data_IF_464047276048
#
_entry.id   IF_464047276048
#
_cell.length_a   1.000
_cell.length_b   1.000
_cell.length_c   1.000
_cell.angle_alpha   90.00
_cell.angle_beta   90.00
_cell.angle_gamma   90.00
#
_symmetry.space_group_name_H-M   'P 1'
#
loop_
_entity.id
_entity.type
_entity.pdbx_description
1 polymer ?
#
# COMPACT_ATOMS: atom_id res chain seq x y z
N UNK A 1 -20.62 -3.50 -6.35
CA UNK A 1 -20.63 -2.84 -7.61
C UNK A 1 -20.20 -3.14 -9.20
N UNK A 2 -21.20 -3.51 -9.56
CA UNK A 2 -21.13 -4.04 -11.41
C UNK A 2 -20.58 -3.00 -12.02
N UNK A 3 -19.33 -2.69 -12.45
CA UNK A 3 -18.49 -1.21 -13.13
C UNK A 3 -19.44 -2.12 -14.17
N UNK A 4 -20.21 -1.38 -15.23
CA UNK A 4 -20.51 -1.81 -16.50
C UNK A 4 -19.48 -1.40 -17.46
N UNK A 5 -19.18 -3.28 -18.44
CA UNK A 5 -18.07 -2.94 -18.82
C UNK A 5 -18.15 -1.76 -20.43
N UNK A 6 -18.91 -0.93 -20.37
CA UNK A 6 -18.59 -0.18 -21.42
C UNK A 6 -17.50 1.02 -21.20
N UNK A 7 -17.29 1.13 -20.18
CA UNK A 7 -16.72 2.67 -19.91
C UNK A 7 -14.83 2.19 -19.26
N UNK A 8 -14.68 0.93 -19.55
CA UNK A 8 -13.37 0.50 -19.39
C UNK A 8 -12.41 1.09 -20.09
N UNK A 9 -13.14 1.02 -21.56
CA UNK A 9 -12.00 1.37 -22.69
C UNK A 9 -11.75 2.80 -23.44
N UNK A 10 -12.13 3.95 -22.61
CA UNK A 10 -11.72 5.32 -22.52
C UNK A 10 -10.71 5.64 -22.05
N UNK A 11 -8.94 5.73 -22.20
CA UNK A 11 -8.12 5.64 -21.44
C UNK A 11 -8.97 7.82 -21.46
N UNK A 12 -8.37 8.10 -19.74
CA UNK A 12 -8.03 9.86 -19.62
C UNK A 12 -7.14 9.87 -18.70
N UNK A 13 -6.35 10.75 -18.88
CA UNK A 13 -5.44 11.66 -18.40
C UNK A 13 -5.87 12.23 -16.84
N UNK A 14 -4.77 11.59 -16.11
CA UNK A 14 -5.13 12.41 -14.66
C UNK A 14 -3.54 12.70 -14.17
N UNK A 15 -3.87 13.46 -12.82
CA UNK A 15 -2.50 13.42 -12.09
C UNK A 15 -3.31 13.66 -10.42
N UNK A 16 -1.89 13.07 -9.82
CA UNK A 16 -2.45 12.92 -8.51
C UNK A 16 -0.80 13.52 -8.11
N UNK A 17 -0.84 14.17 -6.46
CA UNK A 17 0.21 14.74 -6.13
C UNK A 17 0.06 14.51 -4.59
N UNK A 18 1.31 13.64 -4.08
CA UNK A 18 1.53 13.00 -3.29
C UNK A 18 2.73 13.69 -2.59
N UNK A 19 2.63 14.46 -1.39
CA UNK A 19 4.15 15.04 -0.94
C UNK A 19 4.51 16.36 -2.16
N UNK A 20 5.87 16.33 -2.28
CA UNK A 20 6.00 17.41 -3.27
C UNK A 20 6.20 16.65 -4.56
N UNK A 21 5.56 15.78 -5.11
CA UNK A 21 5.74 15.12 -6.01
C UNK A 21 4.34 14.76 -7.02
N UNK A 22 4.21 15.09 -8.74
CA UNK A 22 3.70 15.25 -9.43
C UNK A 22 3.52 13.85 -9.81
N UNK A 23 2.56 13.07 -10.09
CA UNK A 23 2.26 11.37 -11.05
C UNK A 23 1.99 11.86 -11.72
N UNK A 24 1.87 11.37 -13.20
CA UNK A 24 0.64 11.73 -14.36
C UNK A 24 0.36 10.15 -14.67
N UNK A 25 -0.80 10.19 -14.74
CA UNK A 25 -1.40 8.66 -14.79
C UNK A 25 -2.21 8.87 -15.82
N UNK A 26 -2.25 8.01 -16.91
CA UNK A 26 -2.82 7.50 -17.87
C UNK A 26 -4.33 5.65 -17.61
N UNK A 27 -5.38 5.84 -17.36
CA UNK A 27 -6.47 5.25 -16.86
C UNK A 27 -7.78 5.92 -17.25
N UNK A 28 -8.61 4.33 -17.21
CA UNK A 28 -10.25 4.72 -17.33
C UNK A 28 -10.64 5.13 -16.45
N UNK A 29 -11.93 5.99 -16.55
CA UNK A 29 -12.29 6.40 -15.70
C UNK A 29 -12.56 6.00 -14.19
N UNK A 30 -13.60 4.68 -14.54
CA UNK A 30 -13.48 3.75 -13.89
C UNK A 30 -12.46 2.91 -13.21
N UNK A 31 -11.36 2.79 -13.16
CA UNK A 31 -10.58 2.51 -12.66
C UNK A 31 -10.11 3.07 -11.64
N UNK A 32 -9.94 4.73 -11.84
CA UNK A 32 -9.83 5.60 -10.82
C UNK A 32 -11.07 5.79 -10.09
N UNK A 33 -11.73 5.54 -10.58
CA UNK A 33 -13.02 5.90 -9.12
C UNK A 33 -12.82 4.67 -8.40
N UNK A 34 -12.76 3.77 -8.53
CA UNK A 34 -12.02 2.50 -7.77
C UNK A 34 -11.27 3.11 -6.72
N UNK A 35 -10.37 3.68 -7.28
CA UNK A 35 -8.70 3.52 -6.99
C UNK A 35 -9.07 4.37 -5.72
N UNK A 36 -10.22 5.33 -5.74
CA UNK A 36 -10.16 6.76 -4.86
C UNK A 36 -11.23 6.22 -3.82
N UNK A 37 -12.16 5.12 -4.18
CA UNK A 37 -12.88 4.84 -3.48
C UNK A 37 -12.42 3.75 -2.13
N UNK A 38 -10.91 3.02 -2.58
CA UNK A 38 -10.19 2.75 -1.56
C UNK A 38 -8.95 2.98 -0.85
N UNK A 39 -8.51 4.16 -2.09
CA UNK A 39 -7.49 5.08 -1.04
C UNK A 39 -7.39 6.24 -0.39
N UNK A 40 -6.84 6.55 0.82
CA UNK A 40 -7.40 6.76 2.19
C UNK A 40 -6.46 8.26 1.69
N UNK A 41 -6.96 9.67 1.67
CA UNK A 41 -6.08 10.75 1.35
C UNK A 41 -5.48 10.90 0.13
N UNK A 42 -5.78 9.87 -1.06
CA UNK A 42 -5.44 10.29 -2.78
C UNK A 42 -6.57 11.18 -3.03
N UNK A 43 -5.90 11.97 -4.20
CA UNK A 43 -7.14 12.74 -4.70
C UNK A 43 -6.14 12.98 -6.60
N UNK A 44 -7.39 12.46 -7.29
CA UNK A 44 -7.30 11.80 -8.93
C UNK A 44 -7.46 13.24 -9.49
N UNK A 45 -6.96 14.03 -10.27
CA UNK A 45 -7.35 14.91 -11.30
C UNK A 45 -7.23 15.05 -12.83
N UNK A 46 -8.66 15.06 -13.44
CA UNK A 46 -8.73 14.55 -14.37
C UNK A 46 -8.27 15.77 -15.67
N UNK A 47 -7.40 15.73 -16.48
CA UNK A 47 -6.46 16.37 -17.48
C UNK A 47 -7.18 16.67 -18.82
N UNK A 48 -7.70 18.07 -18.66
CA UNK A 48 -8.39 18.17 -20.17
C UNK A 48 -7.45 17.97 -21.33
N UNK A 49 -5.98 18.28 -21.07
CA UNK A 49 -4.86 17.79 -22.17
C UNK A 49 -4.29 16.76 -22.18
N UNK A 50 -3.72 16.20 -23.29
CA UNK A 50 -2.36 15.34 -23.22
C UNK A 50 -1.26 15.98 -22.33
N UNK A 51 -0.86 14.73 -21.73
CA UNK A 51 0.07 14.69 -20.38
C UNK A 51 1.12 14.15 -21.20
N UNK A 52 2.48 14.71 -21.76
CA UNK A 52 3.28 14.79 -22.25
C UNK A 52 4.47 13.50 -21.80
N UNK A 53 3.90 13.11 -20.86
CA UNK A 53 4.76 11.92 -20.57
C UNK A 53 3.78 11.80 -19.09
N UNK A 54 3.71 9.90 -19.36
CA UNK A 54 3.02 9.16 -18.13
C UNK A 54 3.57 8.83 -16.99
N UNK A 55 3.57 8.44 -15.81
CA UNK A 55 4.40 8.23 -14.80
C UNK A 55 3.64 6.31 -14.43
N UNK A 56 2.83 6.15 -14.79
CA UNK A 56 1.57 5.14 -15.28
C UNK A 56 0.53 4.96 -16.01
N UNK A 57 0.75 3.96 -16.49
CA UNK A 57 -0.48 3.63 -18.11
C UNK A 57 -1.46 2.52 -17.29
N UNK A 58 -2.70 2.25 -17.27
CA UNK A 58 -3.69 1.54 -17.54
C UNK A 58 -4.20 1.34 -18.16
N UNK A 59 -4.47 -0.28 -19.07
CA UNK A 59 -5.30 -0.19 -19.77
C UNK A 59 -6.00 -1.59 -19.77
N UNK A 60 -6.96 -1.50 -20.67
CA UNK A 60 -7.82 -2.96 -20.59
C UNK A 60 -8.29 -3.10 -21.94
N UNK A 61 -7.58 -4.10 -22.60
CA UNK A 61 -7.53 -4.53 -23.77
C UNK A 61 -7.40 -6.51 -23.63
N UNK A 62 -8.29 -6.78 -24.78
CA UNK A 62 -7.96 -8.67 -24.65
C UNK A 62 -8.41 -9.09 -23.19
N UNK A 63 -9.33 -8.43 -22.63
CA UNK A 63 -9.98 -9.06 -21.86
C UNK A 63 -9.02 -9.10 -20.53
N UNK A 64 -7.61 -8.33 -20.62
CA UNK A 64 -6.73 -8.19 -19.76
C UNK A 64 -6.61 -6.75 -19.39
N UNK A 65 -5.95 -6.61 -18.31
CA UNK A 65 -5.42 -5.29 -17.24
C UNK A 65 -4.06 -5.14 -17.89
N UNK A 66 -3.78 -4.48 -18.19
CA UNK A 66 -1.84 -4.05 -18.57
C UNK A 66 -1.68 -2.72 -17.65
N UNK A 67 -1.15 -3.15 -16.66
CA UNK A 67 -0.49 -1.74 -15.75
C UNK A 67 1.43 -1.60 -16.35
N UNK A 68 1.20 -0.76 -16.45
CA UNK A 68 2.82 -0.02 -16.85
C UNK A 68 3.44 0.83 -16.12
N UNK A 69 4.32 1.28 -16.16
CA UNK A 69 5.05 2.37 -14.75
C UNK A 69 6.71 2.34 -15.57
N UNK A 70 7.18 3.82 -15.24
CA UNK A 70 8.29 3.91 -15.44
C UNK A 70 9.36 3.45 -14.63
N UNK A 71 8.53 2.64 -13.22
CA UNK A 71 9.41 2.03 -11.98
C UNK A 71 9.49 0.44 -12.23
N UNK A 72 8.95 0.15 -12.99
CA UNK A 72 8.41 -2.03 -13.79
C UNK A 72 9.32 -1.64 -14.90
N UNK A 73 10.13 -2.80 -14.82
CA UNK A 73 10.93 -3.29 -15.93
C UNK A 73 10.54 -4.30 -17.25
N UNK A 74 9.00 -4.00 -16.65
CA UNK A 74 8.16 -4.81 -17.44
C UNK A 74 6.35 -4.86 -17.29
N UNK A 75 5.61 -4.46 -18.00
CA UNK A 75 4.05 -4.39 -17.69
C UNK A 75 3.59 -5.19 -17.32
N UNK A 76 3.15 -4.98 -16.26
CA UNK A 76 2.19 -6.27 -15.60
C UNK A 76 0.93 -6.55 -16.22
N UNK A 77 0.64 -7.76 -16.77
CA UNK A 77 -0.69 -8.23 -17.35
C UNK A 77 -1.34 -9.08 -16.32
N UNK A 78 -2.61 -9.02 -16.19
CA UNK A 78 -3.53 -9.42 -14.93
C UNK A 78 -5.14 -9.11 -15.60
N UNK A 79 -5.94 -10.37 -15.25
CA UNK A 79 -7.34 -10.91 -15.32
C UNK A 79 -8.64 -10.61 -14.63
N UNK A 80 -7.81 -9.55 -13.46
CA UNK A 80 -8.76 -9.46 -12.48
C UNK A 80 -8.13 -7.88 -11.92
N UNK A 81 -9.38 -6.72 -11.67
CA UNK A 81 -9.69 -5.65 -12.05
C UNK A 81 -8.78 -5.28 -10.45
N UNK A 82 -9.11 -5.91 -9.20
CA UNK A 82 -8.64 -6.03 -7.98
C UNK A 82 -6.66 -5.79 -8.16
N UNK A 83 -6.44 -7.83 -8.90
CA UNK A 83 -5.19 -7.56 -8.88
C UNK A 83 -4.51 -6.45 -10.05
N UNK A 84 -5.20 -5.65 -10.80
CA UNK A 84 -4.63 -4.82 -11.51
C UNK A 84 -4.55 -3.13 -10.30
N UNK A 85 -5.55 -2.71 -9.41
CA UNK A 85 -5.36 -2.13 -8.84
C UNK A 85 -4.10 -2.02 -7.92
N UNK A 86 -4.03 -3.51 -7.43
CA UNK A 86 -2.75 -3.52 -6.25
C UNK A 86 -1.54 -3.46 -7.32
N UNK A 87 -1.29 -3.76 -8.09
CA UNK A 87 0.02 -3.47 -9.54
C UNK A 87 -0.07 -1.62 -9.25
N UNK A 88 -1.19 -1.39 -9.21
CA UNK A 88 -1.66 0.39 -9.60
C UNK A 88 -0.92 1.03 -7.99
N UNK A 89 -1.37 0.45 -7.21
CA UNK A 89 -0.78 0.68 -5.99
C UNK A 89 0.62 0.59 -5.50
N UNK A 90 1.37 -0.49 -5.80
CA UNK A 90 2.67 -0.78 -6.01
C UNK A 90 3.49 0.06 -6.84
N UNK A 91 3.28 0.60 -7.90
CA UNK A 91 3.37 1.74 -8.61
C UNK A 91 3.41 3.17 -8.46
N UNK A 92 2.64 3.13 -7.62
CA UNK A 92 2.19 4.47 -6.98
C UNK A 92 4.07 5.24 -5.61
N UNK A 93 3.87 3.55 -4.88
CA UNK A 93 4.61 3.33 -3.43
C UNK A 93 6.09 3.58 -4.49
N UNK A 94 6.63 2.74 -5.46
CA UNK A 94 7.45 3.03 -5.82
C UNK A 94 8.14 4.78 -6.23
N UNK A 95 6.63 4.87 -7.19
CA UNK A 95 7.13 6.26 -7.26
C UNK A 95 7.62 7.55 -6.80
N UNK A 96 6.44 6.94 -5.26
CA UNK A 96 6.94 8.20 -4.14
C UNK A 96 7.81 8.15 -3.29
N UNK A 97 8.39 7.06 -3.61
CA UNK A 97 9.67 6.45 -2.81
C UNK A 97 11.29 7.09 -3.71
N UNK A 98 11.19 6.96 -5.05
CA UNK A 98 11.96 6.91 -5.81
C UNK A 98 12.02 8.90 -6.37
N UNK A 99 10.70 9.39 -6.30
CA UNK A 99 10.69 10.67 -6.99
C UNK A 99 11.38 11.92 -5.70
N UNK A 100 11.17 11.04 -4.27
CA UNK A 100 11.46 12.42 -3.32
C UNK A 100 12.86 12.09 -2.80
N UNK A 101 13.87 10.94 -3.05
CA UNK A 101 14.43 10.59 -2.73
C UNK A 101 14.96 10.98 -1.15
N UNK A 102 14.17 10.92 -0.16
CA UNK A 102 14.05 11.32 0.81
C UNK A 102 13.26 9.88 1.93
N UNK A 103 13.02 9.34 0.96
CA UNK A 103 12.03 7.97 1.88
C UNK A 103 12.53 7.17 1.13
N UNK A 104 12.17 6.28 1.79
CA UNK A 104 12.32 4.52 1.50
C UNK A 104 11.30 3.46 2.05
N UNK A 105 11.02 2.74 0.84
CA UNK A 105 9.74 2.23 1.34
C UNK A 105 10.35 0.45 1.50
N UNK A 106 9.45 0.56 2.49
CA UNK A 106 9.33 -0.88 3.90
C UNK A 106 8.66 -1.69 3.45
N UNK A 107 8.42 -2.79 3.21
CA UNK A 107 7.24 -4.09 3.41
C UNK A 107 7.57 -4.78 4.98
N UNK A 108 6.05 -4.28 5.02
CA UNK A 108 5.64 -4.27 6.73
C UNK A 108 4.17 -4.30 7.26
N UNK A 109 3.66 -4.52 7.91
CA UNK A 109 2.76 -4.09 8.87
C UNK A 109 2.73 -2.82 9.84
N UNK A 110 2.14 -1.90 9.84
CA UNK A 110 1.60 -1.08 11.12
C UNK A 110 0.87 -0.96 11.43
N UNK A 111 0.40 -0.74 13.12
CA UNK A 111 -0.56 -0.12 13.86
C UNK A 111 -0.03 0.21 15.07
N UNK A 112 -1.07 0.64 15.61
CA UNK A 112 -1.71 0.88 16.93
C UNK A 112 -1.84 -0.71 17.94
N UNK A 113 -1.11 -0.33 19.28
CA UNK A 113 -1.58 -1.27 20.58
C UNK A 113 -1.23 -0.58 21.71
N UNK A 114 -2.21 -0.78 22.57
CA UNK A 114 -1.86 -0.22 23.90
C UNK A 114 -1.46 1.21 23.10
N UNK A 115 -2.00 2.22 22.62
CA UNK A 115 -1.39 3.61 22.37
C UNK A 115 0.04 3.64 21.77
N UNK A 116 0.49 2.58 21.32
CA UNK A 116 1.69 2.35 20.88
C UNK A 116 2.06 2.41 19.43
N UNK A 117 2.68 2.80 18.83
CA UNK A 117 3.02 2.72 17.52
C UNK A 117 4.23 1.61 17.10
N UNK A 118 3.59 0.44 16.34
CA UNK A 118 4.30 -0.70 16.40
C UNK A 118 4.33 -0.87 14.46
N UNK A 119 5.65 -0.99 14.54
CA UNK A 119 6.35 -1.73 13.13
C UNK A 119 6.04 -3.86 13.06
N UNK A 120 5.59 -4.34 12.75
CA UNK A 120 5.28 -5.50 12.88
C UNK A 120 6.39 -6.00 11.07
N UNK A 121 7.24 -6.65 11.59
CA UNK A 121 7.62 -7.43 10.29
C UNK A 121 8.11 -8.85 10.16
N UNK A 122 8.40 -9.47 8.81
CA UNK A 122 8.12 -10.90 8.43
C UNK A 122 8.06 -11.11 7.21
N UNK A 123 8.53 -12.31 6.70
CA UNK A 123 8.31 -12.82 5.43
C UNK A 123 7.36 -13.02 4.35
N UNK A 124 6.96 -12.91 3.19
CA UNK A 124 6.06 -13.14 2.53
C UNK A 124 5.22 -14.20 3.08
N UNK A 125 3.83 -14.20 3.45
CA UNK A 125 3.47 -15.29 3.97
C UNK A 125 3.13 -15.58 5.85
N UNK A 126 4.27 -14.94 6.72
CA UNK A 126 3.71 -14.95 7.88
C UNK A 126 2.90 -14.68 8.54
N UNK A 127 1.44 -14.29 8.02
CA UNK A 127 0.82 -13.72 8.94
C UNK A 127 0.44 -12.43 9.43
N UNK A 128 1.16 -11.49 7.99
CA UNK A 128 1.17 -10.00 8.95
C UNK A 128 0.00 -9.66 8.79
N UNK A 129 -0.81 -9.67 7.74
CA UNK A 129 -2.19 -9.39 7.34
C UNK A 129 -3.19 -9.78 8.39
N UNK A 130 -3.16 -11.03 8.28
CA UNK A 130 -4.34 -11.70 9.54
C UNK A 130 -3.92 -10.92 10.78
N UNK A 131 -2.80 -10.68 11.10
CA UNK A 131 -2.63 -9.56 12.43
C UNK A 131 -3.23 -8.44 12.40
N UNK A 132 -2.93 -7.70 11.30
CA UNK A 132 -3.32 -6.60 10.71
C UNK A 132 -5.21 -6.52 10.77
N UNK A 133 -5.20 -7.50 10.07
CA UNK A 133 -7.25 -7.71 10.00
C UNK A 133 -7.75 -8.05 11.66
N UNK A 134 -6.51 -8.80 12.76
CA UNK A 134 -7.34 -8.71 14.15
C UNK A 134 -7.36 -7.66 15.03
N UNK A 135 -6.39 -6.52 14.47
CA UNK A 135 -5.79 -4.93 14.73
C UNK A 135 -7.00 -4.26 14.71
N UNK A 136 -7.07 -4.26 13.02
CA UNK A 136 -8.50 -3.54 12.71
C UNK A 136 -10.03 -3.37 12.92
N UNK A 137 -10.15 -5.26 13.20
CA UNK A 137 -11.34 -5.13 14.25
C UNK A 137 -11.47 -5.00 15.47
N UNK A 138 -10.09 -4.80 16.32
CA UNK A 138 -10.09 -4.24 17.54
C UNK A 138 -10.20 -2.74 17.62
N UNK A 139 -10.48 -2.14 16.53
CA UNK A 139 -10.27 -0.58 16.28
C UNK A 139 -9.39 -0.22 16.15
N UNK A 140 -8.04 -0.62 16.39
CA UNK A 140 -6.70 0.24 15.92
C UNK A 140 -6.57 0.95 14.91
N UNK A 141 -5.60 1.99 15.02
CA UNK A 141 -5.31 2.83 13.93
C UNK A 141 -4.43 2.16 13.51
N UNK A 142 -4.48 1.94 11.58
CA UNK A 142 -3.77 0.85 11.05
C UNK A 142 -2.91 2.05 9.54
N UNK A 143 -1.54 1.33 9.75
CA UNK A 143 -0.98 2.87 9.28
C UNK A 143 -0.11 2.33 8.44
N UNK A 144 -0.22 0.74 7.83
CA UNK A 144 0.47 -0.03 6.69
C UNK A 144 -0.87 -1.50 7.11
N UNK A 145 -0.65 -2.35 6.08
CA UNK A 145 -0.84 -3.91 6.11
C UNK A 145 0.55 -4.37 5.46
N UNK A 146 0.93 -3.58 3.93
CA UNK A 146 2.05 -4.39 3.63
C UNK A 146 3.08 -3.44 3.07
N UNK A 147 2.86 -2.05 2.83
CA UNK A 147 3.79 -0.88 2.26
C UNK A 147 3.81 0.34 3.48
N UNK A 148 5.27 0.92 3.58
CA UNK A 148 4.97 2.00 4.54
C UNK A 148 6.34 2.65 4.48
N UNK A 149 6.37 4.32 4.48
CA UNK A 149 7.50 4.82 4.08
C UNK A 149 8.17 5.03 4.74
N UNK A 150 9.23 5.24 4.95
CA UNK A 150 10.32 5.68 5.90
C UNK A 150 11.40 6.68 5.85
N UNK A 151 11.43 8.08 6.33
CA UNK A 151 11.78 9.25 6.13
C UNK A 151 13.34 8.98 7.32
N UNK A 152 14.27 8.46 6.77
CA UNK A 152 15.42 7.67 7.49
C UNK A 152 16.08 9.10 8.12
N UNK A 153 16.21 9.82 7.46
CA UNK A 153 17.10 11.50 8.26
C UNK A 153 16.10 11.95 9.63
N UNK A 154 14.70 11.76 9.21
CA UNK A 154 13.59 12.58 10.24
C UNK A 154 13.49 11.23 11.47
N UNK A 155 13.54 10.27 10.95
CA UNK A 155 13.55 8.78 11.65
C UNK A 155 11.99 8.62 11.97
N UNK A 156 10.88 9.08 11.24
CA UNK A 156 9.86 8.82 11.16
C UNK A 156 9.05 7.77 9.82
N UNK A 157 7.91 7.46 10.13
CA UNK A 157 7.31 6.52 9.34
C UNK A 157 6.19 7.37 8.83
N UNK A 158 5.79 6.99 7.69
CA UNK A 158 4.54 8.00 6.58
C UNK A 158 3.69 7.35 6.13
N UNK A 159 2.40 6.68 6.51
CA UNK A 159 1.50 6.39 6.10
C UNK A 159 1.31 6.30 4.12
N UNK A 160 0.97 5.56 3.66
CA UNK A 160 0.87 5.73 2.27
C UNK A 160 -0.68 5.86 2.18
N UNK A 161 -1.75 5.48 2.47
CA UNK A 161 -2.99 5.51 2.49
C UNK A 161 -3.40 4.05 1.93
N UNK A 162 -3.13 2.90 1.75
CA UNK A 162 -3.24 2.29 1.18
C UNK A 162 -4.32 0.87 1.91
N UNK A 163 -5.69 0.69 0.96
CA UNK A 163 -6.10 -0.09 1.60
C UNK A 163 -5.93 -1.74 2.41
N UNK A 164 -6.69 -1.89 3.89
CA UNK A 164 -6.25 -3.35 3.87
C UNK A 164 -6.21 -4.21 3.00
N UNK A 165 -5.30 -4.69 2.24
CA UNK A 165 -5.69 -6.14 1.38
C UNK A 165 -5.35 -7.09 1.89
N UNK A 166 -6.45 -8.41 2.05
CA UNK A 166 -6.76 -9.62 2.05
C UNK A 166 -6.45 -10.82 1.16
N UNK A 167 -6.10 -11.79 1.17
CA UNK A 167 -6.33 -12.64 0.34
C UNK A 167 -7.57 -13.36 0.55
N UNK A 168 -8.07 -14.15 -0.46
CA UNK A 168 -9.47 -14.56 -0.65
C UNK A 168 -9.56 -15.57 0.24
N UNK A 169 -8.74 -16.21 0.52
CA UNK A 169 -8.51 -17.57 1.58
C UNK A 169 -8.59 -16.98 2.51
N UNK A 170 -8.57 -15.62 2.87
CA UNK A 170 -8.92 -15.38 4.71
C UNK A 170 -10.60 -15.23 4.45
N UNK A 171 -11.32 -14.86 3.77
CA UNK A 171 -12.31 -15.10 3.94
C UNK A 171 -13.24 -15.53 5.00
N UNK A 172 -13.21 -16.88 5.31
CA UNK A 172 -13.12 -17.88 6.24
C UNK A 172 -13.05 -17.14 8.00
N UNK A 173 -11.94 -16.61 7.81
CA UNK A 173 -11.72 -15.78 9.19
C UNK A 173 -12.39 -14.74 9.30
N UNK A 174 -13.15 -14.14 8.19
CA UNK A 174 -13.84 -13.42 8.53
C UNK A 174 -15.22 -12.98 8.82
N UNK A 175 -16.14 -12.55 9.60
CA UNK A 175 -17.47 -12.91 9.76
C UNK A 175 -18.36 -12.51 8.10
N UNK A 176 -19.24 -13.18 7.66
CA UNK A 176 -19.94 -12.91 6.22
C UNK A 176 -20.55 -11.95 6.46
N UNK A 177 -21.06 -11.02 7.02
CA UNK A 177 -21.51 -10.10 6.97
C UNK A 177 -20.69 -8.95 6.83
N UNK A 178 -19.38 -8.94 7.23
CA UNK A 178 -18.27 -7.78 7.52
C UNK A 178 -17.50 -7.94 6.95
N UNK A 179 -17.60 -9.17 5.55
CA UNK A 179 -17.25 -9.13 4.27
C UNK A 179 -17.88 -8.36 3.04
N UNK A 180 -19.06 -8.72 3.46
CA UNK A 180 -20.03 -7.87 2.11
C UNK A 180 -20.07 -6.50 2.57
N UNK A 181 -20.12 -5.95 3.59
CA UNK A 181 -20.05 -4.27 3.78
C UNK A 181 -19.25 -3.52 3.51
N UNK A 182 -17.68 -4.20 3.86
CA UNK A 182 -16.89 -3.42 3.92
C UNK A 182 -15.75 -3.87 3.24
N UNK A 183 -15.78 -4.70 2.49
CA UNK A 183 -14.43 -5.08 1.27
C UNK A 183 -15.18 -5.21 0.42
N UNK A 184 -14.27 -4.60 -1.08
CA UNK A 184 -14.63 -4.90 -2.15
C UNK A 184 -13.63 -6.74 -2.42
N UNK A 185 -14.46 -7.33 -3.36
CA UNK A 185 -14.26 -8.61 -3.42
C UNK A 185 -13.87 -9.03 -4.88
N UNK A 186 -12.43 -9.42 -4.99
CA UNK A 186 -11.80 -10.05 -6.82
C UNK A 186 -11.83 -11.18 -6.28
N UNK A 187 -11.03 -11.67 -7.47
CA UNK A 187 -11.31 -12.96 -7.93
C UNK A 187 -9.89 -13.56 -6.77
N UNK A 188 -8.68 -12.91 -6.32
CA UNK A 188 -7.58 -13.67 -5.39
C UNK A 188 -7.92 -12.81 -3.74
N UNK A 189 -8.19 -11.39 -4.22
CA UNK A 189 -7.94 -10.82 -3.03
C UNK A 189 -8.85 -9.45 -2.94
N UNK A 190 -9.03 -9.27 -1.82
CA UNK A 190 -10.09 -7.99 -1.38
C UNK A 190 -9.27 -7.13 -0.59
N UNK A 191 -10.15 -5.82 -0.82
CA UNK A 191 -9.62 -4.55 -0.36
C UNK A 191 -10.81 -3.37 0.48
N UNK A 192 -9.91 -3.37 1.90
CA UNK A 192 -11.58 -2.75 2.86
C UNK A 192 -11.54 -1.69 1.95
N UNK A 193 -12.99 -1.07 1.76
CA UNK A 193 -13.52 0.70 1.64
C UNK A 193 -13.22 1.25 2.36
N UNK A 194 -12.45 2.74 2.01
CA UNK A 194 -11.52 3.61 2.70
C UNK A 194 -12.25 4.32 4.14
N UNK A 195 -13.95 3.86 4.46
CA UNK A 195 -14.25 5.00 5.28
C UNK A 195 -14.64 3.76 6.11
N UNK A 196 -14.16 2.34 6.43
CA UNK A 196 -14.76 1.30 7.52
C UNK A 196 -14.11 0.78 8.36
N UNK A 197 -12.98 1.11 8.21
CA UNK A 197 -11.78 1.11 9.50
C UNK A 197 -11.31 2.07 9.76
N UNK A 198 -10.39 2.60 11.15
CA UNK A 198 -9.76 3.10 11.44
C UNK A 198 -8.10 3.68 10.76
N UNK A 199 -7.84 3.68 9.48
CA UNK A 199 -7.07 3.67 8.71
C UNK A 199 -5.83 5.10 8.64
N UNK A 200 -5.34 4.99 8.52
CA UNK A 200 -4.38 6.46 8.57
C UNK A 200 -4.30 6.80 6.54
N UNK A 201 -4.36 8.09 6.63
CA UNK A 201 -4.47 8.84 5.25
C UNK A 201 -2.76 8.96 4.85
N UNK A 202 -2.63 8.73 3.71
CA UNK A 202 -1.62 9.39 2.96
C UNK A 202 -1.01 10.69 4.09
N UNK A 203 0.07 10.58 4.17
CA UNK A 203 0.99 11.50 4.83
C UNK A 203 0.85 11.44 6.28
N UNK A 204 -0.12 10.96 6.67
CA UNK A 204 0.16 10.41 8.73
C UNK A 204 1.31 10.37 8.76
N UNK A 205 2.08 10.61 9.57
CA UNK A 205 3.38 10.55 10.39
C UNK A 205 2.98 10.04 11.69
N UNK A 206 3.98 9.07 12.25
CA UNK A 206 4.35 8.26 13.70
C UNK A 206 5.96 8.68 13.62
N UNK A 207 6.31 8.11 15.20
CA UNK A 207 7.69 7.55 15.60
C UNK A 207 7.54 6.05 15.58
N UNK A 208 8.27 5.62 15.86
CA UNK A 208 8.10 3.88 16.12
C UNK A 208 8.12 3.69 17.34
N UNK A 209 7.49 2.93 18.45
CA UNK A 209 7.71 2.69 19.68
C UNK A 209 8.45 1.37 19.60
N UNK A 210 7.69 0.53 18.82
CA UNK A 210 8.25 -1.07 19.16
C UNK A 210 8.32 -1.71 17.56
N UNK A 211 9.48 -2.26 17.54
CA UNK A 211 9.86 -3.10 16.47
C UNK A 211 9.52 -4.58 16.46
N UNK A 212 8.94 -5.54 15.87
CA UNK A 212 8.06 -7.25 16.48
C UNK A 212 8.60 -7.83 15.07
N UNK A 213 8.98 -8.84 15.45
CA UNK A 213 9.32 -9.80 13.91
C UNK A 213 8.12 -10.96 14.89
N UNK A 214 7.53 -11.71 13.05
CA UNK A 214 6.79 -12.16 13.15
C UNK A 214 7.38 -13.57 12.71
N UNK A 215 7.93 -14.69 13.48
CA UNK A 215 8.35 -15.76 12.73
C UNK A 215 7.76 -16.62 12.24
N UNK A 216 8.39 -17.43 11.06
CA UNK A 216 7.47 -18.13 10.04
C UNK A 216 7.03 -20.30 10.76
N UNK A 217 7.61 -19.73 12.24
CA UNK A 217 7.80 -21.07 13.23
C UNK A 217 6.05 -21.08 13.42
N UNK A 218 5.14 -22.52 13.35
CA UNK A 218 4.10 -22.93 13.52
C UNK A 218 3.27 -22.29 14.48
N UNK A 219 3.94 -21.58 15.46
CA UNK A 219 3.44 -20.98 16.91
C UNK A 219 2.89 -19.20 16.49
N UNK A 220 3.08 -18.86 15.63
CA UNK A 220 2.78 -17.27 15.47
C UNK A 220 3.58 -16.17 15.91
N UNK A 221 4.68 -16.88 16.91
CA UNK A 221 5.39 -15.87 17.95
C UNK A 221 5.54 -14.47 17.45
N UNK A 222 5.07 -13.55 17.74
CA UNK A 222 5.80 -12.48 17.58
C UNK A 222 6.86 -12.01 18.79
N UNK A 223 7.95 -11.67 18.16
CA UNK A 223 9.16 -11.31 18.95
C UNK A 223 9.67 -9.53 18.96
N UNK A 224 9.45 -9.16 20.11
CA UNK A 224 10.31 -8.25 20.57
C UNK A 224 11.50 -7.87 19.64
N UNK A 225 11.63 -6.88 19.19
CA UNK A 225 13.16 -6.66 18.26
C UNK A 225 14.04 -5.62 19.40
N UNK A 226 15.25 -5.60 20.35
CA UNK A 226 15.75 -4.56 20.78
C UNK A 226 15.62 -3.30 20.17
N UNK A 227 15.91 -2.35 20.92
CA UNK A 227 16.29 -1.37 19.89
C UNK A 227 17.80 -0.95 19.62
N UNK A 228 18.97 -1.54 19.84
CA UNK A 228 20.40 -1.59 19.05
C UNK A 228 19.87 -2.47 17.57
N UNK A 229 18.91 -2.85 17.88
CA UNK A 229 18.76 -4.07 16.49
C UNK A 229 17.83 -3.50 15.51
N UNK A 230 17.29 -2.49 15.69
CA UNK A 230 15.67 -2.20 15.02
C UNK A 230 16.29 -1.64 13.38
N UNK A 231 17.72 -0.87 13.44
CA UNK A 231 17.98 -0.10 11.99
C UNK A 231 18.79 -1.29 10.99
N UNK A 232 18.81 -2.65 11.85
CA UNK A 232 19.31 -4.08 11.30
C UNK A 232 18.25 -4.57 9.89
N UNK A 233 17.17 -4.33 11.14
CA UNK A 233 15.75 -5.43 10.82
C UNK A 233 15.08 -4.41 9.34
N UNK A 234 14.76 -3.56 9.80
CA UNK A 234 14.52 -2.41 8.94
C UNK A 234 14.88 -2.30 7.61
N UNK A 235 16.49 -1.85 7.66
CA UNK A 235 16.77 -2.37 6.08
C UNK A 235 16.72 -3.91 5.60
N UNK A 236 16.56 -4.98 6.70
CA UNK A 236 16.58 -6.28 5.76
C UNK A 236 15.12 -6.26 4.55
N UNK A 237 14.22 -5.11 5.45
CA UNK A 237 12.77 -5.18 4.61
C UNK A 237 12.47 -4.11 3.84
N UNK A 238 13.67 -3.49 3.54
CA UNK A 238 13.51 -2.59 2.45
C UNK A 238 13.58 -2.94 1.06
N UNK A 239 12.63 -2.18 0.15
CA UNK A 239 12.22 -2.87 -1.11
C UNK A 239 12.40 -1.77 -2.37
N UNK A 240 12.47 -0.24 -2.09
CA UNK A 240 12.71 0.55 -2.68
C UNK A 240 13.13 1.60 -1.68
N UNK A 241 13.64 2.97 -3.26
CA UNK A 241 14.12 4.60 -2.04
C UNK A 241 15.59 4.18 -2.32
N UNK A 242 16.20 5.34 -1.57
CA UNK A 242 17.41 5.63 -1.15
C UNK A 242 18.22 4.88 -0.44
N UNK A 243 19.18 4.22 -0.18
CA UNK A 243 20.08 3.35 0.65
C UNK A 243 20.76 4.47 1.05
N UNK A 244 21.34 5.56 1.08
CA UNK A 244 22.43 5.97 1.31
C UNK A 244 21.62 7.03 2.42
N UNK A 245 20.67 7.60 2.65
CA UNK A 245 20.29 8.02 3.71
C UNK A 245 20.48 7.09 5.28
N UNK A 246 20.64 5.86 4.85
CA UNK A 246 20.96 4.91 6.12
C UNK A 246 22.01 4.80 7.23
N UNK A 247 22.88 5.36 5.97
CA UNK A 247 24.45 4.97 6.93
C UNK A 247 24.53 6.61 8.05
N UNK A 248 23.74 7.43 7.40
CA UNK A 248 23.48 8.79 8.07
C UNK A 248 23.01 8.60 9.83
N UNK A 249 22.52 7.61 10.24
CA UNK A 249 21.47 7.33 11.18
C UNK A 249 22.65 6.75 11.79
N UNK A 250 23.18 5.88 12.00
CA UNK A 250 24.29 4.91 12.38
C UNK A 250 25.32 5.68 12.67
N UNK A 251 25.80 7.20 12.92
CA UNK A 251 26.54 8.10 12.89
C UNK A 251 26.12 9.35 14.05
N UNK A 252 25.10 8.99 14.54
CA UNK A 252 24.39 9.90 15.65
C UNK A 252 24.24 8.76 16.80
#
# INVERSE_FOLDING_TARGET
LAVEHSNVHQQKHFTTRAFDSLICIIAPASFIELAEATLIGWRFVEQKSSLAKSDIIVAYRDNLFHVDSTVLDNPKVVDDLLDALNEFFLCLSYLLANKTQEFSLLHCASYTEAGKNIILLGDKKSGKSAKTLSKTIAGELIYADDLLLWHAKRGIFVALGLPLRLRRTMIPLIDSDTVKDKFIIGKNILYSHQNFFNNAKLGDEFLLDQLKLMSENFDFAIKDIPVYKTLFYLKQHLIAGNFISIKNILQK
#
